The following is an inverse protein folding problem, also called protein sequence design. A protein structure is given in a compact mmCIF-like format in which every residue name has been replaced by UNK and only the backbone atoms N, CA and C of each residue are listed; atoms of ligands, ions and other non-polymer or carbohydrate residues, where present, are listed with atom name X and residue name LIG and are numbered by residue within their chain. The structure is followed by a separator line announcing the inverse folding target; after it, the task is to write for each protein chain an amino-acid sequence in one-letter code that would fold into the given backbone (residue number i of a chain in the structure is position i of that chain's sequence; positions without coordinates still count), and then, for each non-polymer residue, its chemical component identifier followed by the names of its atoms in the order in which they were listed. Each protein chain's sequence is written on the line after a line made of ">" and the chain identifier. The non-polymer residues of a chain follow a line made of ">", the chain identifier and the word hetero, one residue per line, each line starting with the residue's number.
data_IF_271643742210
#
_entry.id   IF_271643742210
#
_cell.length_a   1.000
_cell.length_b   1.000
_cell.length_c   1.000
_cell.angle_alpha   90.00
_cell.angle_beta   90.00
_cell.angle_gamma   90.00
#
_symmetry.space_group_name_H-M   'P 1'
#
loop_
_entity.id
_entity.type
_entity.pdbx_description
1 polymer ?
#
# COMPACT_ATOMS: atom_id res chain seq x y z
N UNK A 1 35.27 28.62 53.20
CA UNK A 1 35.25 29.10 51.96
C UNK A 1 33.64 29.65 51.47
N UNK A 2 33.12 30.98 51.11
CA UNK A 2 32.44 31.69 50.84
C UNK A 2 32.07 30.49 49.27
N UNK A 3 30.97 30.10 49.12
CA UNK A 3 30.55 30.15 47.99
C UNK A 3 29.75 30.81 47.21
N UNK A 4 30.12 31.27 46.17
CA UNK A 4 29.53 32.45 45.18
C UNK A 4 28.12 32.01 45.00
N UNK A 5 26.85 32.31 45.75
CA UNK A 5 25.55 32.81 45.35
C UNK A 5 25.15 32.54 43.93
N UNK A 6 24.52 31.69 43.31
CA UNK A 6 24.17 32.45 41.88
C UNK A 6 23.07 33.24 42.23
N UNK A 7 22.80 34.39 41.19
CA UNK A 7 21.98 35.73 40.96
C UNK A 7 20.85 35.18 40.31
N UNK A 8 19.70 35.68 40.67
CA UNK A 8 18.57 35.46 40.09
C UNK A 8 18.48 35.31 38.36
N UNK A 9 19.23 36.93 38.26
CA UNK A 9 19.12 37.09 36.78
C UNK A 9 20.23 36.45 35.89
N UNK A 10 21.37 35.75 36.40
CA UNK A 10 22.06 34.62 36.02
C UNK A 10 21.45 33.67 35.83
N UNK A 11 20.40 33.09 36.18
CA UNK A 11 19.50 32.03 35.71
C UNK A 11 18.53 32.15 35.07
N UNK A 12 17.90 33.01 35.12
CA UNK A 12 17.05 33.41 33.87
C UNK A 12 17.66 34.11 32.59
N UNK A 13 18.56 34.34 32.89
CA UNK A 13 19.32 34.87 31.02
C UNK A 13 19.79 32.90 30.92
N UNK A 14 20.00 32.21 31.42
CA UNK A 14 20.25 30.76 30.71
C UNK A 14 18.99 30.32 30.56
N UNK A 15 18.01 30.49 30.86
CA UNK A 15 17.28 29.60 30.71
C UNK A 15 16.33 30.14 29.59
N UNK A 16 16.45 31.22 29.48
CA UNK A 16 16.11 32.21 28.36
C UNK A 16 16.78 32.06 26.98
N UNK A 17 18.13 31.47 27.29
CA UNK A 17 18.77 31.02 25.96
C UNK A 17 18.42 29.80 25.76
N UNK A 18 18.75 28.99 26.49
CA UNK A 18 18.09 27.29 26.29
C UNK A 18 16.59 27.16 25.83
N UNK A 19 15.27 28.65 26.08
CA UNK A 19 14.31 28.23 25.78
C UNK A 19 14.45 28.45 24.06
N UNK A 20 15.13 29.37 23.53
CA UNK A 20 15.18 30.26 22.50
C UNK A 20 16.16 28.91 21.77
N UNK A 21 16.76 28.35 21.91
CA UNK A 21 17.98 27.25 21.06
C UNK A 21 16.50 26.13 21.23
N UNK A 22 15.77 25.81 21.88
CA UNK A 22 15.10 24.57 22.07
C UNK A 22 13.97 25.16 21.24
N UNK A 23 13.48 26.13 21.23
CA UNK A 23 12.67 26.87 20.02
C UNK A 23 12.86 27.02 18.81
N UNK A 24 14.29 26.37 18.25
CA UNK A 24 14.32 26.47 17.17
C UNK A 24 15.10 25.29 16.31
N UNK A 25 15.15 24.31 17.37
CA UNK A 25 15.92 22.75 17.34
C UNK A 25 14.60 22.09 17.34
N UNK A 26 13.56 22.19 18.17
CA UNK A 26 12.55 20.99 18.05
C UNK A 26 11.86 20.76 16.99
N UNK A 27 11.68 22.04 16.16
CA UNK A 27 10.99 21.86 14.65
C UNK A 27 12.11 21.80 14.04
N UNK A 28 12.82 21.63 13.90
CA UNK A 28 13.99 20.69 12.78
C UNK A 28 14.07 19.73 13.05
N UNK A 29 14.37 19.12 14.38
CA UNK A 29 14.61 17.31 14.90
C UNK A 29 13.77 16.71 14.84
N UNK A 30 12.21 17.79 14.43
CA UNK A 30 11.46 16.72 14.28
C UNK A 30 10.88 16.50 12.42
N UNK A 31 11.55 17.80 11.85
CA UNK A 31 11.62 17.30 10.97
C UNK A 31 12.30 16.51 10.10
N UNK A 32 13.75 16.19 10.90
CA UNK A 32 14.89 15.38 10.47
C UNK A 32 14.71 13.97 11.13
N UNK A 33 13.65 13.57 12.04
CA UNK A 33 13.37 12.52 12.51
C UNK A 33 12.26 11.69 11.72
N UNK A 34 11.46 12.66 11.11
CA UNK A 34 10.42 12.29 9.75
C UNK A 34 11.04 11.87 8.86
N UNK A 35 11.89 12.47 8.24
CA UNK A 35 12.76 12.20 7.12
C UNK A 35 13.59 11.02 7.39
N UNK A 36 13.77 10.70 8.37
CA UNK A 36 14.97 9.43 8.63
C UNK A 36 13.70 8.02 8.68
N UNK A 37 12.22 8.76 9.33
CA UNK A 37 11.32 7.72 8.95
C UNK A 37 10.67 7.42 8.00
N UNK A 38 10.84 7.89 6.62
CA UNK A 38 10.20 8.41 5.56
C UNK A 38 11.33 7.24 4.36
N UNK A 39 12.73 7.68 4.60
CA UNK A 39 13.78 6.50 4.62
C UNK A 39 13.33 5.40 5.05
N UNK A 40 13.37 4.91 6.29
CA UNK A 40 12.98 3.81 6.90
C UNK A 40 12.12 2.89 6.13
N UNK A 41 10.74 4.01 5.61
CA UNK A 41 9.34 3.29 5.16
C UNK A 41 9.67 2.83 3.40
N UNK A 42 10.96 4.00 2.46
CA UNK A 42 11.34 3.23 1.63
C UNK A 42 12.41 2.21 1.41
N UNK A 43 12.56 1.72 2.40
CA UNK A 43 13.51 0.84 2.72
C UNK A 43 12.72 -0.42 2.41
N UNK A 44 11.85 -0.25 3.37
CA UNK A 44 10.52 -1.86 3.83
C UNK A 44 10.28 -1.51 2.27
N UNK A 45 9.74 -1.06 1.73
CA UNK A 45 8.75 -1.30 0.57
C UNK A 45 10.21 -1.61 -0.13
N UNK A 46 11.53 -1.01 -0.51
CA UNK A 46 11.99 -1.88 -1.08
C UNK A 46 12.30 -3.41 -1.03
N UNK A 47 12.30 -3.85 0.33
CA UNK A 47 12.49 -5.42 0.73
C UNK A 47 11.31 -6.09 0.67
N UNK A 48 10.32 -5.68 0.89
CA UNK A 48 8.50 -6.25 0.40
C UNK A 48 8.75 -6.56 -1.29
N UNK A 49 9.69 -5.76 -1.98
CA UNK A 49 9.29 -5.48 -3.36
C UNK A 49 10.41 -6.67 -4.18
N UNK A 50 11.17 -6.77 -3.50
CA UNK A 50 12.68 -7.79 -3.65
C UNK A 50 12.11 -9.17 -3.09
N UNK A 51 11.35 -9.34 -2.14
CA UNK A 51 10.63 -10.62 -1.97
C UNK A 51 9.79 -10.96 -2.93
N UNK A 52 9.06 -10.30 -3.18
CA UNK A 52 7.93 -10.08 -3.89
C UNK A 52 8.72 -10.46 -5.08
N UNK A 53 9.65 -10.29 -5.95
CA UNK A 53 10.62 -10.64 -7.30
C UNK A 53 11.55 -12.05 -6.56
N UNK A 54 11.79 -12.28 -5.40
CA UNK A 54 12.60 -13.74 -5.29
C UNK A 54 11.46 -14.78 -5.41
N UNK A 55 10.12 -13.93 -4.80
CA UNK A 55 9.07 -15.08 -5.04
C UNK A 55 9.00 -15.70 -6.49
N UNK A 56 8.62 -14.15 -7.77
CA UNK A 56 8.77 -15.06 -9.25
C UNK A 56 9.95 -15.88 -9.44
N UNK A 57 11.09 -15.69 -8.82
CA UNK A 57 12.18 -16.63 -9.62
C UNK A 57 11.95 -18.31 -9.45
N UNK A 58 11.27 -18.48 -7.79
CA UNK A 58 10.90 -19.92 -7.45
C UNK A 58 9.77 -20.03 -7.51
N UNK A 59 8.73 -19.59 -8.68
CA UNK A 59 7.00 -20.02 -8.83
C UNK A 59 7.02 -19.52 -10.53
N UNK A 60 8.00 -19.84 -11.08
CA UNK A 60 7.45 -20.05 -12.70
C UNK A 60 7.41 -18.18 -13.88
N UNK A 61 8.29 -17.48 -12.67
CA UNK A 61 7.73 -16.00 -12.87
C UNK A 61 6.15 -15.73 -12.49
N UNK A 62 5.44 -16.33 -11.94
CA UNK A 62 4.06 -15.70 -11.40
C UNK A 62 3.73 -14.94 -10.01
N UNK A 63 3.39 -14.03 -10.09
CA UNK A 63 2.78 -13.32 -8.73
C UNK A 63 2.03 -13.75 -7.89
N UNK A 64 2.51 -13.76 -6.57
CA UNK A 64 1.49 -14.46 -5.41
C UNK A 64 0.23 -14.25 -5.44
N UNK A 65 -0.76 -14.68 -5.13
CA UNK A 65 -2.38 -14.42 -5.12
C UNK A 65 -2.10 -13.59 -3.82
N UNK A 66 -2.97 -12.34 -3.79
CA UNK A 66 -3.69 -11.51 -2.40
C UNK A 66 -3.87 -12.15 -1.28
N UNK A 67 -4.75 -13.38 -1.46
CA UNK A 67 -5.77 -14.00 -0.45
C UNK A 67 -5.76 -15.33 -1.03
N UNK A 68 -4.94 -16.65 -0.24
CA UNK A 68 -4.99 -18.12 -0.31
C UNK A 68 -6.17 -18.64 0.76
N UNK A 69 -6.95 -19.39 0.56
CA UNK A 69 -7.48 -20.20 1.29
C UNK A 69 -7.48 -21.56 1.95
N UNK A 70 -7.37 -22.30 2.60
CA UNK A 70 -6.65 -23.23 3.31
C UNK A 70 -7.02 -23.75 4.38
N UNK A 71 -7.18 -25.12 5.34
CA UNK A 71 -7.80 -25.30 5.82
C UNK A 71 -6.83 -25.41 7.32
N UNK A 72 -7.50 -24.59 8.51
CA UNK A 72 -7.28 -24.28 9.64
C UNK A 72 -6.14 -26.05 10.40
N UNK A 73 -6.81 -27.22 9.71
CA UNK A 73 -6.70 -28.13 10.59
C UNK A 73 -6.97 -28.75 11.38
N UNK A 74 -8.44 -28.08 11.42
CA UNK A 74 -9.32 -28.37 12.40
C UNK A 74 -10.58 -28.58 11.96
N UNK A 75 -10.58 -28.55 10.45
CA UNK A 75 -12.13 -28.67 9.77
C UNK A 75 -12.66 -27.48 9.49
N UNK A 76 -12.14 -26.26 9.70
CA UNK A 76 -12.43 -25.06 9.24
C UNK A 76 -11.39 -24.45 8.07
N UNK A 77 -11.72 -23.17 7.35
CA UNK A 77 -11.09 -22.73 6.72
C UNK A 77 -10.16 -21.37 7.62
N UNK A 78 -9.14 -20.58 6.87
CA UNK A 78 -8.42 -19.87 7.59
C UNK A 78 -7.76 -19.54 5.87
N UNK A 79 -7.36 -18.00 6.04
CA UNK A 79 -6.99 -16.86 5.06
C UNK A 79 -5.14 -16.93 5.41
N UNK A 80 -4.50 -17.11 4.09
CA UNK A 80 -3.18 -16.62 3.75
C UNK A 80 -2.78 -15.77 2.90
N UNK A 81 -2.08 -14.54 3.47
CA UNK A 81 -2.04 -13.43 2.69
C UNK A 81 -0.89 -13.38 1.83
N UNK A 82 -0.95 -12.47 0.71
CA UNK A 82 0.57 -11.85 -0.23
C UNK A 82 1.60 -12.13 0.84
N UNK A 83 1.37 -11.32 2.55
CA UNK A 83 2.77 -11.35 3.14
C UNK A 83 2.87 -12.44 3.44
N UNK A 84 2.38 -13.64 3.86
CA UNK A 84 2.64 -14.75 4.53
C UNK A 84 3.33 -15.68 2.97
N UNK A 85 3.13 -15.62 1.86
CA UNK A 85 3.76 -16.05 0.58
C UNK A 85 4.89 -15.52 0.47
N UNK A 86 5.33 -14.07 0.57
CA UNK A 86 6.67 -13.63 -0.15
C UNK A 86 7.50 -13.55 1.62
N UNK A 87 7.00 -14.40 2.89
CA UNK A 87 7.68 -14.05 4.25
C UNK A 87 9.11 -14.79 4.49
N UNK A 88 9.05 -16.42 3.61
CA UNK A 88 10.57 -17.27 3.43
C UNK A 88 11.53 -16.11 3.22
N UNK A 89 10.99 -14.99 2.04
CA UNK A 89 12.01 -14.37 1.60
C UNK A 89 12.29 -12.87 2.43
N UNK A 90 11.04 -12.31 2.90
CA UNK A 90 11.16 -10.83 3.89
C UNK A 90 11.84 -11.53 4.94
N UNK A 91 11.87 -12.86 5.71
CA UNK A 91 12.53 -13.30 7.54
C UNK A 91 12.12 -12.04 8.63
N UNK A 92 10.95 -11.26 8.12
CA UNK A 92 10.75 -10.28 8.81
C UNK A 92 9.72 -9.70 8.75
N UNK A 93 8.67 -9.85 10.17
CA UNK A 93 7.10 -9.68 9.52
C UNK A 93 7.12 -8.08 10.25
N UNK A 94 8.09 -7.56 10.46
CA UNK A 94 7.72 -5.99 11.17
C UNK A 94 8.18 -5.14 10.03
N UNK A 95 8.78 -5.98 8.89
CA UNK A 95 8.81 -4.95 7.74
C UNK A 95 7.43 -4.40 7.11
N UNK A 96 6.00 -5.21 6.94
CA UNK A 96 4.99 -5.01 6.75
C UNK A 96 4.58 -3.49 7.10
N UNK A 97 4.89 -3.39 8.72
CA UNK A 97 4.57 -1.83 9.14
C UNK A 97 5.49 -0.40 8.47
N UNK A 98 4.58 0.62 8.91
CA UNK A 98 5.37 2.00 8.62
C UNK A 98 5.61 2.67 10.28
N UNK A 99 6.47 2.82 10.87
CA UNK A 99 6.67 3.48 11.88
C UNK A 99 6.45 4.87 12.24
N UNK A 100 5.94 5.79 11.23
CA UNK A 100 5.32 6.84 11.44
C UNK A 100 3.40 6.29 11.37
N UNK A 101 2.96 4.96 11.81
CA UNK A 101 1.80 4.54 11.67
C UNK A 101 1.24 4.12 12.53
N UNK A 102 0.81 5.24 13.52
CA UNK A 102 0.47 4.71 14.61
C UNK A 102 -0.94 3.88 14.83
N UNK A 103 -1.50 3.81 13.92
CA UNK A 103 -2.61 3.18 13.62
C UNK A 103 -3.40 2.47 12.47
N UNK A 104 -2.05 1.50 12.18
CA UNK A 104 -1.88 0.45 11.55
C UNK A 104 -2.89 -0.53 10.97
N UNK A 105 -2.91 -0.65 9.67
CA UNK A 105 -4.27 -1.56 9.56
C UNK A 105 -3.80 -3.07 9.93
N UNK A 106 -5.47 -3.22 11.11
CA UNK A 106 -5.28 -4.55 11.66
C UNK A 106 -5.48 -6.29 10.77
N UNK A 107 -4.78 -6.25 10.12
CA UNK A 107 -5.28 -7.84 9.10
C UNK A 107 -6.05 -8.90 9.91
N UNK A 108 -5.75 -9.09 11.13
CA UNK A 108 -6.25 -10.22 11.69
C UNK A 108 -7.53 -9.45 11.88
N UNK A 109 -8.03 -8.24 12.52
CA UNK A 109 -9.47 -8.25 12.93
C UNK A 109 -10.33 -7.42 11.63
N UNK A 110 -9.70 -7.32 10.22
CA UNK A 110 -10.38 -7.10 8.60
C UNK A 110 -10.58 -8.37 8.40
N UNK A 111 -10.18 -9.61 9.02
CA UNK A 111 -10.23 -10.71 8.16
C UNK A 111 -11.42 -11.80 9.20
N UNK A 112 -11.87 -11.23 10.14
CA UNK A 112 -12.27 -11.76 11.60
C UNK A 112 -13.16 -13.16 10.87
N UNK A 113 -14.17 -13.23 10.01
CA UNK A 113 -14.89 -14.42 9.54
C UNK A 113 -13.78 -15.78 8.99
N UNK A 114 -12.56 -15.40 8.97
CA UNK A 114 -11.97 -16.22 8.09
C UNK A 114 -10.55 -15.68 9.21
N UNK A 115 -10.34 -16.38 9.72
CA UNK A 115 -8.93 -16.61 10.88
C UNK A 115 -7.46 -16.75 10.05
N UNK A 116 -6.34 -16.22 9.98
CA UNK A 116 -5.15 -16.15 9.67
C UNK A 116 -4.87 -17.42 9.77
N UNK A 117 -4.07 -18.11 9.14
CA UNK A 117 -3.17 -19.35 9.24
C UNK A 117 -1.93 -19.03 9.80
N UNK A 118 -1.83 -19.53 10.96
CA UNK A 118 -2.32 -21.66 11.19
C UNK A 118 -3.35 -21.16 12.64
N UNK A 119 -3.16 -19.77 13.14
CA UNK A 119 -4.68 -19.47 13.77
C UNK A 119 -3.77 -17.67 13.90
N UNK A 120 -4.91 -16.98 14.58
CA UNK A 120 -5.00 -15.51 14.50
C UNK A 120 -3.58 -15.11 15.39
N UNK A 121 -2.87 -15.90 16.72
CA UNK A 121 -2.07 -15.61 17.42
C UNK A 121 -1.03 -16.17 16.73
N UNK A 122 -0.96 -16.99 16.49
CA UNK A 122 0.45 -17.62 15.74
C UNK A 122 1.50 -16.92 14.62
N UNK A 123 -0.09 -15.86 13.19
CA UNK A 123 0.17 -15.54 12.59
C UNK A 123 1.30 -14.72 12.53
N UNK A 124 2.55 -14.43 11.93
CA UNK A 124 3.61 -13.12 12.24
C UNK A 124 2.83 -11.74 11.81
N UNK A 125 2.06 -11.81 10.49
CA UNK A 125 1.94 -10.37 10.12
C UNK A 125 0.26 -10.32 10.80
N UNK A 126 0.41 -9.12 11.57
CA UNK A 126 -0.49 -8.56 12.35
C UNK A 126 -1.06 -7.85 12.17
N UNK A 127 -0.64 -6.30 11.23
CA UNK A 127 -0.40 -5.51 10.95
C UNK A 127 -0.05 -5.08 9.38
N UNK A 128 -0.88 -4.05 8.59
CA UNK A 128 0.33 -3.65 7.64
C UNK A 128 0.09 -2.51 7.19
N UNK A 129 1.24 -1.60 6.91
CA UNK A 129 1.32 -0.47 6.31
C UNK A 129 0.97 -0.12 4.38
N UNK A 130 1.37 -1.10 3.95
CA UNK A 130 2.01 -1.11 2.63
C UNK A 130 0.88 -2.84 2.42
N UNK A 131 0.32 -2.20 1.13
CA UNK A 131 -0.94 -2.56 0.38
C UNK A 131 -0.01 -3.36 -1.64
N UNK A 132 -0.32 -4.38 -1.80
CA UNK A 132 0.10 -4.61 -2.75
C UNK A 132 -1.14 -4.12 -3.81
N UNK A 133 -0.53 -4.26 -5.30
CA UNK A 133 -1.27 -3.93 -6.17
C UNK A 133 -1.86 -5.20 -6.70
N UNK A 134 -3.64 -4.81 -6.67
CA UNK A 134 -4.47 -5.90 -6.67
C UNK A 134 -4.24 -6.49 -8.12
N UNK A 135 -4.01 -5.84 -9.40
CA UNK A 135 -3.89 -6.42 -10.33
C UNK A 135 -2.37 -7.07 -10.66
N UNK A 136 -1.50 -7.26 -9.98
CA UNK A 136 -0.49 -8.14 -10.15
C UNK A 136 -0.88 -9.63 -9.33
N UNK A 137 -0.86 -9.00 -7.57
CA UNK A 137 -1.42 -9.96 -6.54
C UNK A 137 -3.25 -10.02 -6.14
N UNK A 138 -3.33 -11.08 -7.35
CA UNK A 138 -4.53 -11.28 -7.69
C UNK A 138 -5.33 -11.93 -6.65
N UNK A 139 -6.75 -12.20 -6.53
CA UNK A 139 -7.65 -13.02 -5.62
C UNK A 139 -7.85 -14.13 -5.81
N UNK A 140 -7.03 -15.06 -4.86
CA UNK A 140 -6.90 -16.49 -5.39
C UNK A 140 -8.11 -17.31 -5.29
N UNK A 141 -8.23 -18.53 -5.42
CA UNK A 141 -9.33 -19.03 -5.46
C UNK A 141 -10.23 -19.54 -4.33
N UNK A 142 -11.71 -19.10 -4.04
CA UNK A 142 -12.35 -19.56 -2.59
C UNK A 142 -13.38 -20.62 -3.03
N UNK A 143 -12.85 -21.56 -2.07
CA UNK A 143 -13.83 -23.02 -2.33
C UNK A 143 -15.17 -22.70 -1.32
N UNK A 144 -16.07 -21.76 -1.52
CA UNK A 144 -16.72 -21.54 0.07
C UNK A 144 -18.20 -21.02 -1.73
N UNK A 145 -19.01 -21.79 -1.44
CA UNK A 145 -20.18 -22.12 -2.26
C UNK A 145 -20.94 -20.53 -1.92
N UNK A 146 -21.21 -19.87 -2.64
CA UNK A 146 -22.16 -18.63 -2.15
C UNK A 146 -20.79 -17.19 -1.80
N UNK A 147 -20.27 -17.25 -1.72
CA UNK A 147 -18.82 -16.37 -2.15
C UNK A 147 -19.39 -15.95 -3.53
N UNK A 148 -19.11 -14.64 -3.54
CA UNK A 148 -19.50 -13.99 -5.61
C UNK A 148 -18.33 -14.52 -6.49
N UNK A 149 -17.58 -15.42 -5.92
CA UNK A 149 -16.52 -15.51 -6.88
C UNK A 149 -15.54 -16.65 -7.10
N UNK A 150 -16.27 -18.00 -6.93
CA UNK A 150 -16.08 -19.60 -7.13
C UNK A 150 -15.03 -19.77 -8.32
N UNK A 151 -14.12 -20.35 -8.17
CA UNK A 151 -12.88 -20.89 -8.98
C UNK A 151 -12.29 -19.45 -9.74
N UNK A 152 -11.72 -18.61 -8.58
CA UNK A 152 -10.74 -17.29 -8.67
C UNK A 152 -9.56 -17.35 -10.11
N UNK A 153 -9.18 -16.39 -10.29
CA UNK A 153 -8.31 -15.95 -11.43
C UNK A 153 -7.10 -16.74 -11.15
N UNK A 154 -6.54 -16.93 -12.20
CA UNK A 154 -5.29 -17.73 -12.20
C UNK A 154 -4.02 -16.42 -11.66
N UNK A 155 -2.50 -16.81 -11.56
CA UNK A 155 -1.52 -15.71 -11.17
C UNK A 155 -1.31 -15.28 -12.67
N UNK A 156 -0.80 -13.74 -12.28
CA UNK A 156 -0.38 -13.27 -13.18
C UNK A 156 1.10 -13.22 -13.38
N UNK A 157 1.61 -13.29 -15.09
CA UNK A 157 3.04 -13.86 -15.15
C UNK A 157 3.99 -12.60 -15.33
N UNK A 158 5.45 -12.28 -15.11
CA UNK A 158 5.80 -11.16 -15.50
C UNK A 158 5.43 -10.87 -16.79
N UNK A 159 5.76 -11.50 -17.72
CA UNK A 159 5.29 -11.55 -19.20
C UNK A 159 4.33 -11.03 -20.08
N UNK A 160 3.49 -10.69 -18.78
CA UNK A 160 2.06 -10.41 -19.17
C UNK A 160 2.54 -8.44 -18.83
N UNK A 161 3.08 -8.02 -18.16
CA UNK A 161 3.17 -7.00 -17.61
C UNK A 161 4.32 -5.95 -19.17
N UNK A 162 3.70 -4.90 -19.42
CA UNK A 162 4.04 -4.31 -20.52
C UNK A 162 5.28 -3.39 -19.85
N UNK A 163 4.87 -2.32 -18.79
CA UNK A 163 5.96 -1.36 -17.82
C UNK A 163 5.90 -1.69 -17.02
N UNK A 164 6.98 -2.85 -16.68
CA UNK A 164 7.91 -3.42 -15.15
C UNK A 164 7.96 -2.38 -14.23
N UNK A 165 8.83 -0.99 -15.00
CA UNK A 165 9.28 -0.14 -14.75
C UNK A 165 8.29 0.90 -13.85
N UNK A 166 7.25 1.38 -14.84
CA UNK A 166 6.29 1.87 -14.10
C UNK A 166 4.62 1.45 -13.34
N UNK A 167 5.16 0.14 -13.16
CA UNK A 167 4.00 -0.32 -13.07
C UNK A 167 4.27 -1.08 -11.24
N UNK A 168 3.30 -0.23 -10.41
CA UNK A 168 3.93 -0.45 -8.92
C UNK A 168 3.43 -1.78 -8.84
N UNK A 169 4.14 -2.56 -7.81
CA UNK A 169 3.95 -3.51 -7.00
C UNK A 169 3.57 -3.88 -5.52
N UNK A 170 4.65 -2.75 -4.84
CA UNK A 170 3.48 -2.52 -2.98
C UNK A 170 3.63 -1.16 -3.21
N UNK A 171 2.40 -0.77 -2.55
CA UNK A 171 2.83 1.09 -2.11
C UNK A 171 2.21 0.93 -0.91
N UNK A 172 2.64 2.36 0.12
CA UNK A 172 2.39 2.57 1.12
C UNK A 172 0.75 3.54 1.37
N UNK A 173 -0.59 2.40 1.95
CA UNK A 173 -1.63 2.50 1.79
C UNK A 173 -2.38 1.68 2.82
N UNK A 174 -3.75 1.52 2.31
CA UNK A 174 -4.63 1.26 3.11
C UNK A 174 -5.66 0.60 2.66
N UNK A 175 -6.22 -0.94 3.25
CA UNK A 175 -7.58 -1.03 2.44
C UNK A 175 -8.83 -0.76 3.55
N UNK A 176 -9.53 -0.63 2.53
CA UNK A 176 -10.96 0.16 3.16
C UNK A 176 -12.25 0.42 1.88
N UNK A 177 -13.23 1.46 2.41
CA UNK A 177 -14.13 1.81 1.92
C UNK A 177 -14.21 3.49 1.68
N UNK A 178 -13.97 4.08 0.80
CA UNK A 178 -14.20 5.95 0.84
C UNK A 178 -15.85 6.15 0.46
N UNK A 179 -16.82 5.32 0.64
CA UNK A 179 -18.40 5.31 0.23
C UNK A 179 -19.11 4.92 1.26
N UNK A 180 -18.39 4.76 2.71
CA UNK A 180 -18.76 4.09 3.58
C UNK A 180 -19.98 3.12 4.14
N UNK A 181 -19.54 2.40 2.93
CA UNK A 181 -20.55 0.86 2.92
C UNK A 181 -19.84 0.02 3.95
N UNK A 182 -18.59 -0.06 4.26
CA UNK A 182 -17.58 -1.45 4.68
C UNK A 182 -17.94 -2.08 3.77
N UNK A 183 -18.75 -2.32 2.83
CA UNK A 183 -18.40 -3.05 1.47
C UNK A 183 -17.59 -3.39 0.76
N UNK A 184 -16.72 -2.57 0.34
CA UNK A 184 -15.82 -1.80 0.12
C UNK A 184 -14.15 -2.71 0.62
N UNK A 185 -13.25 -3.58 -0.29
CA UNK A 185 -12.09 -3.71 0.29
C UNK A 185 -11.39 -2.69 -1.20
N UNK A 186 -11.20 -1.59 -1.06
CA UNK A 186 -10.27 -0.55 -2.34
C UNK A 186 -9.14 -0.50 -1.31
N UNK A 187 -8.09 -0.41 -2.90
CA UNK A 187 -6.88 -0.21 -2.21
C UNK A 187 -6.17 1.87 -2.20
N UNK A 188 -6.18 2.36 -1.06
CA UNK A 188 -6.04 3.64 -0.88
C UNK A 188 -4.63 4.13 -0.36
N UNK A 189 -4.10 4.87 -1.06
CA UNK A 189 -2.67 5.46 -1.22
C UNK A 189 -2.92 6.02 -0.02
N UNK A 190 -1.76 6.16 1.15
CA UNK A 190 -1.49 7.29 2.35
C UNK A 190 -0.27 8.25 2.17
N UNK A 191 -0.24 9.66 2.49
CA UNK A 191 1.01 10.14 1.67
C UNK A 191 1.38 10.62 3.26
N UNK A 192 1.64 9.19 4.00
CA UNK A 192 2.05 9.79 5.67
C UNK A 192 3.96 10.40 5.45
N UNK A 193 4.43 10.78 5.10
CA UNK A 193 5.64 11.04 5.26
C UNK A 193 5.55 12.42 4.87
N UNK A 194 4.43 13.52 5.44
CA UNK A 194 4.57 14.58 4.55
C UNK A 194 4.10 15.26 3.18
N UNK A 195 2.99 14.23 3.20
CA UNK A 195 2.17 14.05 1.76
C UNK A 195 3.28 13.35 0.74
N UNK A 196 4.40 12.33 1.35
CA UNK A 196 4.90 11.54 0.46
C UNK A 196 4.36 9.57 0.80
N UNK A 197 4.22 9.50 -0.28
CA UNK A 197 3.85 7.95 0.06
C UNK A 197 5.01 6.89 -0.45
N UNK A 198 5.62 6.03 0.12
CA UNK A 198 6.69 4.84 -0.53
C UNK A 198 5.98 4.29 -1.65
N UNK A 199 6.41 3.74 -2.53
CA UNK A 199 6.54 2.79 -4.17
C UNK A 199 7.50 1.77 -4.31
N UNK A 200 7.30 0.54 -4.58
CA UNK A 200 8.09 -0.25 -4.78
C UNK A 200 7.62 -0.94 -6.32
N UNK A 201 7.97 -0.98 -7.03
CA UNK A 201 8.03 -1.12 -8.67
C UNK A 201 8.38 -3.08 -9.23
N UNK A 202 7.34 -3.07 -10.22
CA UNK A 202 7.91 -4.10 -10.68
C UNK A 202 9.24 -5.13 -11.07
N UNK A 203 10.23 -3.82 -11.39
CA UNK A 203 11.60 -4.31 -12.03
C UNK A 203 12.33 -4.11 -10.60
N UNK A 204 12.34 -3.76 -9.06
CA UNK A 204 12.59 -4.04 -8.36
C UNK A 204 12.85 -3.01 -7.77
N UNK A 205 13.10 -1.08 -8.08
CA UNK A 205 13.15 -0.34 -7.56
C UNK A 205 12.15 0.06 -6.49
N UNK A 206 12.26 1.06 -6.16
CA UNK A 206 11.68 1.82 -4.88
C UNK A 206 11.43 3.48 -5.14
N UNK A 207 10.62 4.00 -5.00
CA UNK A 207 10.12 5.37 -5.36
C UNK A 207 9.52 6.22 -4.23
N UNK A 208 9.50 7.27 -4.46
CA UNK A 208 8.67 8.39 -3.36
C UNK A 208 7.89 9.21 -4.14
N UNK A 209 7.09 8.81 -4.11
CA UNK A 209 5.60 9.57 -4.77
C UNK A 209 4.78 10.63 -3.99
N UNK A 210 4.84 11.91 -4.80
CA UNK A 210 4.08 13.33 -4.41
C UNK A 210 2.74 13.01 -3.97
N UNK A 211 1.88 13.13 -2.52
CA UNK A 211 0.52 13.08 -2.99
C UNK A 211 -0.30 14.61 -2.74
N UNK A 212 -1.59 14.51 -2.59
CA UNK A 212 -2.33 15.53 -1.80
C UNK A 212 -3.62 15.17 -1.18
N UNK A 213 -3.60 15.58 0.04
CA UNK A 213 -4.88 15.32 0.93
C UNK A 213 -5.78 15.97 0.52
N UNK A 214 -6.96 15.04 0.18
CA UNK A 214 -8.31 15.47 -0.03
C UNK A 214 -9.11 15.87 1.07
N UNK A 215 -9.58 17.46 0.92
CA UNK A 215 -10.48 17.69 2.02
C UNK A 215 -11.52 17.12 1.99
N UNK A 216 -11.72 16.82 3.21
CA UNK A 216 -12.86 16.26 4.06
C UNK A 216 -12.95 14.51 3.13
N UNK A 217 -12.26 13.81 2.33
CA UNK A 217 -12.03 12.64 1.89
C UNK A 217 -11.54 12.07 3.09
N UNK A 218 -12.24 10.69 3.63
CA UNK A 218 -11.73 9.61 4.93
C UNK A 218 -12.33 8.41 4.02
N UNK A 219 -11.38 7.47 4.58
CA UNK A 219 -11.17 5.69 4.06
C UNK A 219 -11.77 5.35 5.19
N UNK A 220 -12.61 4.62 5.25
CA UNK A 220 -13.25 4.03 6.45
C UNK A 220 -12.73 2.46 6.28
N UNK A 221 -11.73 2.25 7.60
CA UNK A 221 -11.19 1.03 7.48
C UNK A 221 -11.65 -0.37 7.21
N UNK A 222 -11.62 -1.52 6.79
CA UNK A 222 -12.29 -2.36 7.28
C UNK A 222 -12.19 -3.53 8.80
N UNK A 223 -11.68 -2.96 9.29
CA UNK A 223 -11.90 -3.86 10.77
C UNK A 223 -12.61 -3.23 11.39
N UNK A 224 -13.25 -4.23 12.23
CA UNK A 224 -14.65 -4.38 13.06
C UNK A 224 -14.74 -2.78 13.32
N UNK A 225 -13.89 -1.55 13.63
CA UNK A 225 -13.59 -0.31 14.43
C UNK A 225 -13.81 0.77 13.36
N UNK A 226 -15.14 1.76 13.55
CA UNK A 226 -15.33 2.89 12.59
C UNK A 226 -14.03 3.71 12.80
N UNK A 227 -13.01 3.16 12.11
CA UNK A 227 -11.53 3.80 12.06
C UNK A 227 -11.72 4.48 10.77
N UNK A 228 -11.29 5.89 10.64
CA UNK A 228 -10.84 6.30 9.46
C UNK A 228 -9.57 7.09 9.30
N UNK A 229 -9.10 6.71 8.25
CA UNK A 229 -7.77 7.40 7.76
C UNK A 229 -8.59 8.82 6.80
N UNK A 230 -7.48 9.59 6.51
CA UNK A 230 -7.32 10.32 5.78
C UNK A 230 -6.95 10.00 3.85
N UNK A 231 -7.79 10.86 3.32
CA UNK A 231 -7.87 10.61 2.15
C UNK A 231 -6.79 10.85 0.96
N UNK A 232 -5.91 10.47 0.12
CA UNK A 232 -4.55 11.28 -0.77
C UNK A 232 -5.43 11.11 -2.17
N UNK A 233 -4.64 12.16 -2.83
CA UNK A 233 -4.58 11.47 -4.38
C UNK A 233 -3.06 11.62 -4.65
N UNK A 234 -2.98 11.21 -6.12
CA UNK A 234 -1.14 11.30 -6.50
C UNK A 234 -1.19 12.06 -7.31
N UNK A 235 -0.11 13.51 -7.23
CA UNK A 235 -0.35 14.45 -7.92
C UNK A 235 1.07 14.68 -8.68
N UNK A 236 1.64 13.28 -8.82
CA UNK A 236 3.74 13.27 -9.51
C UNK A 236 2.93 13.29 -10.97
N UNK A 237 2.90 14.36 -12.06
CA UNK A 237 2.78 14.32 -13.28
C UNK A 237 3.76 13.21 -14.47
N UNK A 238 5.14 12.67 -13.41
CA UNK A 238 5.95 11.88 -14.07
C UNK A 238 5.46 10.47 -14.21
N UNK A 239 4.13 10.11 -13.10
CA UNK A 239 3.83 8.90 -13.21
C UNK A 239 2.09 8.88 -13.81
N UNK A 240 2.22 7.44 -14.50
CA UNK A 240 0.95 6.94 -14.65
C UNK A 240 -0.49 7.07 -13.94
N UNK A 241 -0.27 7.28 -12.64
CA UNK A 241 -1.14 7.12 -12.17
C UNK A 241 -1.38 8.47 -11.41
N UNK A 242 -1.23 9.81 -12.04
CA UNK A 242 -1.52 10.66 -11.84
C UNK A 242 -2.80 11.41 -11.31
N UNK A 243 -3.41 12.21 -10.52
CA UNK A 243 -4.57 13.07 -11.16
C UNK A 243 -4.68 14.03 -11.34
N UNK A 244 -4.75 14.64 -13.05
CA UNK A 244 -4.77 15.71 -13.61
C UNK A 244 -5.88 16.66 -12.72
N UNK A 245 -5.00 18.44 -12.61
CA UNK A 245 -5.74 19.00 -11.89
C UNK A 245 -7.44 19.54 -12.27
N UNK A 246 -8.36 19.80 -11.81
CA UNK A 246 -9.75 19.56 -12.60
C UNK A 246 -10.55 18.69 -13.23
N UNK A 247 -9.47 17.43 -13.16
CA UNK A 247 -9.86 15.82 -13.40
C UNK A 247 -11.74 15.36 -12.88
N UNK A 248 -12.27 14.91 -12.85
CA UNK A 248 -13.16 14.25 -12.35
C UNK A 248 -12.97 12.95 -11.67
N UNK A 249 -11.75 12.70 -12.21
CA UNK A 249 -11.18 10.98 -12.11
C UNK A 249 -10.23 11.51 -10.88
N UNK A 250 -10.43 11.02 -9.99
CA UNK A 250 -9.43 10.56 -8.36
C UNK A 250 -8.42 9.18 -8.65
N UNK A 251 -7.30 8.75 -8.99
CA UNK A 251 -6.69 7.95 -8.70
C UNK A 251 -6.39 7.77 -7.03
N UNK A 252 -7.15 7.05 -6.37
CA UNK A 252 -7.56 6.99 -5.20
C UNK A 252 -6.25 5.98 -4.48
N UNK A 253 -6.04 5.20 -5.36
CA UNK A 253 -4.58 4.35 -5.46
C UNK A 253 -4.01 3.68 -6.37
N UNK A 254 -3.02 3.00 -6.47
CA UNK A 254 -2.08 2.03 -7.28
C UNK A 254 -2.77 1.09 -7.80
N UNK A 255 -3.21 0.73 -8.20
CA UNK A 255 -4.04 -0.40 -8.58
C UNK A 255 -4.09 -0.12 -10.07
N UNK A 256 -3.55 -1.48 -10.61
CA UNK A 256 -3.59 -1.45 -12.16
C UNK A 256 -2.35 -1.50 -12.74
N UNK A 257 -1.85 -2.36 -14.33
CA UNK A 257 -1.11 -2.40 -15.18
C UNK A 257 -0.44 -1.06 -15.88
N UNK A 258 0.86 -0.54 -15.84
CA UNK A 258 0.80 0.26 -17.04
C UNK A 258 1.69 -0.49 -18.42
N UNK A 259 0.70 0.35 -19.49
CA UNK A 259 0.54 -0.05 -20.15
C UNK A 259 1.60 0.69 -21.47
N UNK A 260 2.41 0.25 -22.33
CA UNK A 260 3.16 0.83 -23.03
C UNK A 260 2.85 0.99 -24.34
N UNK A 261 1.95 2.43 -24.51
CA UNK A 261 1.83 3.04 -25.79
C UNK A 261 2.51 3.89 -26.23
N UNK A 262 2.84 4.28 -27.43
CA UNK A 262 3.17 5.13 -28.13
C UNK A 262 3.13 6.61 -27.78
N UNK A 263 4.01 7.50 -27.61
CA UNK A 263 3.36 8.92 -27.76
C UNK A 263 2.40 9.86 -28.54
N UNK A 264 1.70 9.79 -28.20
CA UNK A 264 0.41 10.66 -28.55
C UNK A 264 -1.04 9.71 -28.77
N UNK A 265 -0.43 8.55 -28.16
CA UNK A 265 -1.84 7.44 -28.04
C UNK A 265 -2.92 7.69 -26.64
N UNK A 266 -4.12 8.23 -26.85
CA UNK A 266 -5.17 8.34 -26.25
C UNK A 266 -5.07 8.17 -24.39
N UNK A 267 -4.69 6.59 -24.60
CA UNK A 267 -3.87 5.80 -23.39
C UNK A 267 -2.80 5.75 -22.94
N UNK A 268 -2.04 6.73 -23.73
CA UNK A 268 -0.12 6.77 -23.64
C UNK A 268 -0.34 7.27 -22.12
N UNK A 269 0.55 6.85 -21.23
CA UNK A 269 0.55 6.82 -19.45
C UNK A 269 -0.49 6.80 -18.81
N UNK A 270 -1.77 6.24 -19.07
CA UNK A 270 -2.61 5.47 -18.45
C UNK A 270 -2.53 4.47 -17.85
N UNK A 271 -3.47 3.97 -16.77
CA UNK A 271 -2.67 2.49 -15.66
C UNK A 271 -4.33 1.60 -16.41
N UNK A 272 -4.18 0.51 -16.76
CA UNK A 272 -5.19 -0.48 -17.36
C UNK A 272 -5.72 -1.14 -15.91
N UNK A 273 -6.79 -1.40 -15.63
CA UNK A 273 -7.30 -1.84 -14.08
C UNK A 273 -7.91 -3.01 -14.56
N UNK A 274 -8.26 -3.28 -16.10
CA UNK A 274 -8.70 -4.48 -16.12
C UNK A 274 -7.29 -5.56 -16.44
N UNK A 275 -6.93 -6.46 -15.23
CA UNK A 275 -6.04 -7.20 -15.24
C UNK A 275 -5.67 -8.37 -16.04
N UNK A 276 -4.50 -8.76 -16.44
CA UNK A 276 -4.32 -9.67 -17.26
C UNK A 276 -5.28 -10.96 -16.76
N UNK A 277 -5.48 -12.02 -17.60
CA UNK A 277 -6.30 -13.46 -16.99
C UNK A 277 -7.45 -13.49 -16.46
N UNK A 278 -8.64 -11.98 -16.22
CA UNK A 278 -9.25 -11.73 -16.02
C UNK A 278 -10.53 -11.73 -17.46
N UNK A 279 -9.99 -12.62 -18.48
CA UNK A 279 -11.11 -12.49 -19.66
C UNK A 279 -12.55 -13.26 -19.34
N UNK A 280 -13.57 -12.09 -19.39
CA UNK A 280 -14.86 -12.33 -18.98
C UNK A 280 -15.28 -11.86 -18.16
N UNK A 281 -14.40 -11.23 -17.05
CA UNK A 281 -15.13 -10.63 -15.60
C UNK A 281 -15.42 -9.31 -16.12
N UNK A 282 -17.12 -8.61 -15.64
CA UNK A 282 -17.68 -7.09 -15.65
C UNK A 282 -17.58 -6.87 -14.77
N UNK A 283 -16.90 -7.24 -13.64
CA UNK A 283 -16.76 -7.03 -12.19
C UNK A 283 -16.71 -5.55 -11.98
N UNK A 284 -16.39 -4.86 -12.68
CA UNK A 284 -16.20 -3.70 -11.99
C UNK A 284 -15.69 -2.53 -13.61
N UNK A 285 -16.30 -1.78 -14.25
CA UNK A 285 -16.77 -1.08 -15.40
C UNK A 285 -15.90 0.10 -15.58
N UNK A 286 -14.63 0.38 -14.71
CA UNK A 286 -13.70 1.69 -15.05
C UNK A 286 -12.75 2.06 -15.52
N UNK A 287 -12.84 1.21 -16.82
CA UNK A 287 -12.68 2.08 -18.24
C UNK A 287 -13.23 3.50 -18.43
N UNK A 288 -12.58 4.43 -19.05
CA UNK A 288 -13.30 5.35 -19.24
C UNK A 288 -14.32 5.85 -20.05
N UNK A 289 -14.58 4.89 -20.62
CA UNK A 289 -15.55 4.66 -22.08
C UNK A 289 -16.74 3.80 -21.77
N UNK A 290 -16.76 3.15 -20.77
CA UNK A 290 -17.59 2.34 -20.85
C UNK A 290 -17.33 0.68 -21.71
N UNK A 291 -16.13 0.62 -22.54
CA UNK A 291 -15.16 -0.51 -22.86
C UNK A 291 -14.84 -1.25 -21.56
N UNK A 292 -14.04 -1.90 -21.75
CA UNK A 292 -13.32 -3.01 -21.02
C UNK A 292 -11.84 -2.17 -21.69
N UNK A 293 -11.16 -1.76 -19.97
CA UNK A 293 -9.89 -0.63 -20.21
C UNK A 293 -8.68 -2.27 -20.13
N UNK A 294 -9.47 -3.13 -21.50
CA UNK A 294 -8.00 -3.96 -21.66
C UNK A 294 -6.51 -3.67 -21.65
N UNK A 295 -5.63 -4.16 -21.21
CA UNK A 295 -4.18 -4.42 -21.22
C UNK A 295 -4.05 -4.76 -22.73
N UNK A 296 -3.45 -4.48 -23.43
CA UNK A 296 -3.04 -5.07 -24.85
C UNK A 296 -3.31 -5.96 -25.09
N UNK A 297 -4.05 -6.83 -25.42
CA UNK A 297 -4.17 -8.26 -25.49
C UNK A 297 -2.23 -8.55 -26.86
N UNK A 298 -1.59 -9.05 -25.94
CA UNK A 298 -0.62 -10.02 -26.58
C UNK A 298 -1.42 -10.97 -27.38
N UNK A 299 -1.81 -11.18 -28.99
CA UNK A 299 -2.87 -11.47 -29.98
C UNK A 299 -2.67 -13.27 -28.95
#
# INVERSE_FOLDING_TARGET
>A
MRYRGFTLIELLVVIAIIAILAAILFPVFAQAREKARQTFCLNNTKQITLAGLQYLQDYDEAFPFSLYMTSNGAGGFCAFTVYHAIFPYLKNADLSGCPSDRQAWDVRTAFLPLELCPNNVQSQFKTTAYIGNWCLFERGSMPLSGWPWPGGPRPIRLAEIEDVVRTPMVYDGVLGDHTGSQQGLGGYIQGRHNLVASVGYVDGHSGNVKTRLIQGGRVTLREQTLKTKDLYAVIDTSLPFHTPAGSNYIYYGLSGIVSQYPAGHPRAGRPCHTCPGQSGRTDQPFGDDGAPNHCRRPN
#
